data_IF_780643116482
#
_entry.id   IF_780643116482
#
_cell.length_a   1.000
_cell.length_b   1.000
_cell.length_c   1.000
_cell.angle_alpha   90.00
_cell.angle_beta   90.00
_cell.angle_gamma   90.00
#
_symmetry.space_group_name_H-M   'P 1'
#
loop_
_entity.id
_entity.type
_entity.pdbx_description
1 polymer ?
#
# COMPACT_ATOMS: atom_id res chain seq x y z
N UNK A 1 -0.97 8.07 11.68
CA UNK A 1 -0.31 6.78 10.46
C UNK A 1 -0.84 6.86 9.64
N UNK A 2 0.40 7.08 8.55
CA UNK A 2 0.03 7.10 7.15
C UNK A 2 0.67 6.04 6.29
N UNK A 3 0.50 5.32 5.25
CA UNK A 3 0.88 4.53 4.28
C UNK A 3 0.74 4.15 2.88
N UNK A 4 2.07 4.34 2.06
CA UNK A 4 2.03 4.68 1.01
C UNK A 4 2.89 2.59 0.53
N UNK A 5 1.84 2.41 -0.70
CA UNK A 5 2.45 1.36 -0.56
C UNK A 5 2.89 1.49 -2.70
N UNK A 6 3.83 0.67 -2.83
CA UNK A 6 4.46 1.21 -4.61
C UNK A 6 4.03 -0.24 -5.37
N UNK A 7 3.65 -0.55 -5.85
CA UNK A 7 3.26 -1.22 -7.35
C UNK A 7 4.53 -1.12 -8.71
N UNK A 8 5.20 -1.92 -9.22
CA UNK A 8 6.09 -1.55 -10.14
C UNK A 8 5.67 -2.37 -11.49
N UNK A 9 5.45 -1.93 -12.74
CA UNK A 9 4.95 -2.50 -13.72
C UNK A 9 5.51 -2.10 -14.84
N UNK A 10 6.23 -3.10 -15.93
CA UNK A 10 7.20 -3.12 -16.87
C UNK A 10 8.54 -3.29 -16.36
N UNK A 11 9.59 -2.79 -17.04
CA UNK A 11 11.32 -3.14 -16.94
C UNK A 11 11.28 -2.20 -15.88
N UNK A 12 10.63 -1.72 -15.10
CA UNK A 12 11.85 -1.15 -13.66
C UNK A 12 12.39 -2.67 -12.60
N UNK A 13 13.41 -1.99 -13.18
CA UNK A 13 14.29 -2.79 -12.12
C UNK A 13 14.52 -1.65 -11.11
N UNK A 14 13.42 -2.96 -9.91
CA UNK A 14 12.80 -2.05 -8.86
C UNK A 14 13.21 -1.58 -7.86
N UNK A 15 14.69 -0.43 -8.12
CA UNK A 15 15.73 -0.36 -7.02
C UNK A 15 15.95 1.40 -7.28
N UNK A 16 14.63 1.84 -8.19
CA UNK A 16 14.93 3.52 -8.29
C UNK A 16 13.80 4.83 -7.65
N UNK A 17 12.55 4.03 -7.28
CA UNK A 17 11.72 4.92 -7.12
C UNK A 17 11.74 5.02 -5.43
N UNK A 18 11.58 4.21 -5.05
CA UNK A 18 11.86 4.18 -2.99
C UNK A 18 13.38 5.17 -2.57
N UNK A 19 14.41 5.08 -3.29
CA UNK A 19 15.99 6.05 -2.49
C UNK A 19 15.36 7.56 -3.43
N UNK A 20 14.33 7.64 -4.25
CA UNK A 20 14.61 8.95 -5.03
C UNK A 20 13.30 9.68 -4.36
N UNK A 21 11.77 8.25 -3.67
CA UNK A 21 10.68 9.59 -2.88
C UNK A 21 11.39 9.62 -1.33
N UNK A 22 12.41 9.20 -1.10
CA UNK A 22 12.76 9.16 0.52
C UNK A 22 13.90 10.33 0.41
N UNK A 23 14.11 10.59 -0.31
CA UNK A 23 15.01 12.07 -0.68
C UNK A 23 14.22 13.58 -1.14
N UNK A 24 12.96 12.90 -1.27
CA UNK A 24 11.88 13.92 -1.01
C UNK A 24 10.86 14.11 0.05
N UNK A 25 10.74 12.84 0.98
CA UNK A 25 10.08 12.79 2.30
C UNK A 25 11.04 12.00 3.02
N UNK A 26 11.36 12.88 3.75
CA UNK A 26 12.61 12.21 4.76
C UNK A 26 12.08 12.01 5.92
N UNK A 27 11.21 12.55 6.11
CA UNK A 27 9.96 11.69 7.38
C UNK A 27 9.23 9.96 7.19
N UNK A 28 9.39 9.73 6.28
CA UNK A 28 9.23 8.51 5.50
C UNK A 28 10.24 7.38 6.48
N UNK A 29 9.38 6.02 6.59
CA UNK A 29 10.23 4.69 6.81
C UNK A 29 10.23 3.88 5.98
N UNK A 30 10.83 3.89 4.64
CA UNK A 30 10.89 2.64 3.68
C UNK A 30 10.83 1.13 4.56
N UNK A 31 9.91 0.57 4.17
CA UNK A 31 9.82 -0.96 4.43
C UNK A 31 9.93 -1.67 3.21
N UNK A 32 11.15 -2.28 2.91
CA UNK A 32 11.79 -3.70 1.35
C UNK A 32 11.00 -4.61 2.03
N UNK A 33 10.22 -5.39 0.98
CA UNK A 33 10.00 -6.77 1.07
C UNK A 33 10.24 -7.73 -0.26
N UNK A 34 10.99 -8.57 0.52
CA UNK A 34 11.56 -9.50 -0.12
C UNK A 34 11.35 -11.18 -0.40
N UNK A 35 10.40 -11.66 -0.81
CA UNK A 35 9.48 -12.68 -0.68
C UNK A 35 10.72 -13.60 -1.03
N UNK A 36 10.73 -14.49 -0.25
CA UNK A 36 12.03 -15.78 -0.14
C UNK A 36 11.71 -16.92 0.45
N UNK A 37 11.23 -18.18 -0.43
CA UNK A 37 10.63 -19.56 0.08
C UNK A 37 9.21 -19.09 0.19
N UNK A 38 8.57 -20.38 -0.43
CA UNK A 38 7.20 -20.44 0.14
C UNK A 38 7.65 -21.77 1.10
N UNK A 39 6.51 -21.44 1.98
CA UNK A 39 6.19 -22.36 3.03
C UNK A 39 6.11 -24.18 1.58
N UNK A 40 6.33 -24.64 2.28
CA UNK A 40 5.65 -26.59 1.49
C UNK A 40 4.18 -26.20 1.16
N UNK A 41 3.67 -26.65 0.37
CA UNK A 41 1.94 -26.90 -0.03
C UNK A 41 1.53 -27.78 0.96
N UNK A 42 1.58 -27.84 2.50
CA UNK A 42 1.74 -28.39 3.07
C UNK A 42 0.65 -28.37 4.33
N UNK A 43 0.07 -27.92 4.26
CA UNK A 43 -1.58 -27.50 5.32
C UNK A 43 -2.18 -26.51 5.06
N UNK A 44 -3.36 -26.35 5.37
CA UNK A 44 -4.74 -25.28 5.70
C UNK A 44 -4.07 -24.90 6.85
N UNK A 45 -2.93 -23.39 7.37
CA UNK A 45 -2.80 -22.27 7.87
C UNK A 45 -3.88 -21.64 7.99
N UNK A 46 -5.07 -21.70 7.89
CA UNK A 46 -6.66 -21.37 8.66
C UNK A 46 -6.19 -21.53 9.97
N UNK A 47 -5.65 -20.07 10.73
CA UNK A 47 -6.23 -19.73 11.95
C UNK A 47 -5.26 -20.18 12.90
N UNK A 48 -3.91 -20.46 12.45
CA UNK A 48 -3.38 -20.75 14.15
C UNK A 48 -2.34 -18.90 14.47
N UNK A 49 -2.64 -18.64 15.35
CA UNK A 49 -2.00 -17.43 16.13
C UNK A 49 -0.83 -17.69 16.25
N UNK A 50 0.10 -17.62 15.40
CA UNK A 50 1.80 -17.32 15.94
C UNK A 50 2.00 -16.14 16.20
N UNK A 51 2.82 -16.40 17.28
CA UNK A 51 2.82 -15.18 18.59
C UNK A 51 4.17 -14.40 17.69
N UNK A 52 4.30 -13.31 17.59
CA UNK A 52 5.11 -12.14 17.11
C UNK A 52 6.51 -12.53 17.57
N UNK A 53 6.90 -13.57 18.42
CA UNK A 53 8.35 -13.97 18.69
C UNK A 53 8.70 -15.20 17.67
N UNK A 54 7.68 -16.06 16.99
CA UNK A 54 7.72 -17.02 16.56
C UNK A 54 7.98 -16.50 14.65
N UNK A 55 6.29 -15.40 14.64
CA UNK A 55 6.67 -14.66 13.47
C UNK A 55 8.06 -14.40 12.86
N UNK A 56 8.70 -13.27 14.21
CA UNK A 56 9.98 -12.81 13.79
C UNK A 56 11.34 -13.79 13.69
N UNK A 57 11.27 -15.13 14.10
CA UNK A 57 12.00 -15.89 14.22
C UNK A 57 12.04 -16.63 12.64
N UNK A 58 11.36 -16.32 12.12
CA UNK A 58 10.97 -16.86 10.75
C UNK A 58 11.10 -15.61 9.41
N UNK A 59 11.48 -14.28 9.83
CA UNK A 59 11.89 -13.58 8.90
C UNK A 59 12.93 -12.55 10.12
N UNK A 60 13.60 -12.74 8.32
CA UNK A 60 15.24 -11.80 8.77
C UNK A 60 14.76 -10.67 8.37
N UNK A 61 15.40 -9.44 9.43
CA UNK A 61 15.46 -8.73 9.44
C UNK A 61 16.59 -8.16 9.26
N UNK A 62 17.18 -6.76 8.42
CA UNK A 62 17.63 -5.86 8.13
C UNK A 62 17.36 -4.78 8.45
N UNK A 63 17.80 -3.87 9.66
CA UNK A 63 17.90 -2.70 9.78
C UNK A 63 19.39 -1.92 9.35
N UNK A 64 19.22 -0.95 9.11
CA UNK A 64 20.44 0.19 8.89
C UNK A 64 19.83 1.42 9.39
N UNK A 65 20.40 1.69 10.63
CA UNK A 65 20.53 2.90 11.40
C UNK A 65 20.68 4.29 10.89
N UNK A 66 21.51 3.76 9.74
CA UNK A 66 22.11 5.62 9.30
C UNK A 66 21.17 5.04 7.67
N UNK A 67 20.02 4.62 7.47
CA UNK A 67 19.59 4.36 6.35
C UNK A 67 17.69 4.32 6.48
N UNK A 68 16.83 4.95 6.17
CA UNK A 68 15.60 5.08 6.31
C UNK A 68 14.95 4.07 6.40
N UNK A 69 15.88 3.02 5.91
CA UNK A 69 14.73 1.74 5.19
C UNK A 69 15.42 0.68 6.00
N UNK A 70 14.22 -0.61 5.84
CA UNK A 70 14.11 -1.79 6.46
C UNK A 70 13.90 -2.64 5.45
N UNK A 71 15.03 -3.36 5.16
CA UNK A 71 14.71 -4.47 4.10
C UNK A 71 14.25 -6.21 5.51
N UNK A 72 13.18 -6.30 4.68
CA UNK A 72 12.66 -7.99 5.30
C UNK A 72 12.45 -8.64 4.48
N UNK A 73 13.21 -10.13 4.87
CA UNK A 73 13.10 -11.33 4.06
C UNK A 73 12.09 -12.55 4.37
N UNK A 74 11.16 -12.91 3.83
CA UNK A 74 10.08 -14.07 4.11
C UNK A 74 9.02 -14.31 3.25
N UNK A 75 8.67 -15.78 3.62
CA UNK A 75 7.60 -16.18 3.26
C UNK A 75 6.83 -14.79 3.10
N UNK A 76 5.31 -14.98 1.93
CA UNK A 76 4.75 -13.98 1.21
C UNK A 76 3.86 -13.28 1.99
N UNK A 77 2.52 -14.59 2.96
CA UNK A 77 2.12 -14.55 4.05
C UNK A 77 2.39 -13.39 5.22
N UNK A 78 3.66 -13.92 5.53
CA UNK A 78 4.06 -14.11 6.70
C UNK A 78 4.90 -12.25 6.68
N UNK A 79 5.28 -11.55 6.00
CA UNK A 79 5.77 -10.50 5.73
C UNK A 79 4.55 -9.13 5.45
N UNK A 80 3.47 -10.19 5.00
CA UNK A 80 1.99 -8.81 4.92
C UNK A 80 2.00 -9.34 6.73
N UNK A 81 1.57 -10.39 6.94
CA UNK A 81 1.37 -10.35 8.89
C UNK A 81 2.38 -9.53 9.21
N UNK A 82 3.63 -9.44 9.11
CA UNK A 82 4.45 -8.81 9.91
C UNK A 82 4.07 -7.35 9.60
N UNK A 83 4.35 -6.75 8.31
CA UNK A 83 4.01 -5.23 8.20
C UNK A 83 2.69 -5.03 9.00
N UNK A 84 1.83 -5.65 8.93
CA UNK A 84 0.39 -5.00 9.75
C UNK A 84 0.78 -4.79 11.52
N UNK A 85 1.53 -5.94 12.07
CA UNK A 85 1.64 -5.75 12.97
C UNK A 85 3.00 -4.42 13.67
N UNK A 86 3.91 -4.44 12.91
CA UNK A 86 4.60 -3.30 13.01
C UNK A 86 4.13 -2.13 13.08
N UNK A 87 2.68 -2.12 12.35
CA UNK A 87 1.87 -0.73 12.33
C UNK A 87 0.97 -0.69 13.39
N UNK A 88 0.29 -1.88 13.63
CA UNK A 88 -1.35 -2.22 14.26
C UNK A 88 -0.77 -2.16 16.14
N UNK A 89 0.93 -2.54 16.29
CA UNK A 89 0.66 -3.73 17.89
C UNK A 89 2.02 -3.37 18.17
N UNK A 90 2.96 -2.33 17.81
CA UNK A 90 4.36 -2.28 18.00
C UNK A 90 4.20 -1.01 18.76
N UNK A 91 4.48 -0.51 20.00
CA UNK A 91 4.61 0.54 20.34
C UNK A 91 5.40 1.84 20.28
N UNK A 92 6.67 0.42 20.44
CA UNK A 92 8.39 1.27 20.72
C UNK A 92 8.85 1.47 19.59
N UNK A 93 8.56 0.78 18.20
CA UNK A 93 8.96 1.04 17.02
C UNK A 93 8.32 1.59 15.89
N UNK A 94 7.19 2.28 16.33
CA UNK A 94 5.92 2.48 15.35
C UNK A 94 6.68 4.02 14.78
N UNK A 95 6.73 3.21 13.37
CA UNK A 95 6.70 4.90 12.32
C UNK A 95 5.46 5.25 12.00
N UNK A 96 5.34 6.64 11.85
CA UNK A 96 3.99 7.19 11.48
C UNK A 96 4.38 7.40 10.45
N UNK A 97 4.94 7.51 9.57
CA UNK A 97 4.54 7.33 7.85
C UNK A 97 5.47 6.03 7.13
N UNK A 98 5.11 5.30 6.38
CA UNK A 98 5.75 4.44 5.84
C UNK A 98 5.40 4.20 4.51
N UNK A 99 6.30 4.04 3.45
CA UNK A 99 6.22 3.46 2.15
C UNK A 99 6.80 2.09 2.25
N UNK A 100 5.96 1.01 1.81
CA UNK A 100 6.50 -0.31 1.20
C UNK A 100 6.76 -0.96 0.08
N UNK A 101 7.24 -1.18 -0.48
CA UNK A 101 8.24 -1.50 -0.89
C UNK A 101 8.45 -2.75 -1.55
N UNK A 102 8.89 -3.31 -2.74
CA UNK A 102 9.87 -4.72 -3.24
C UNK A 102 8.18 -5.51 -3.85
N UNK A 103 6.98 -4.93 -3.97
CA UNK A 103 6.18 -6.45 -3.82
C UNK A 103 4.90 -5.21 -4.96
N UNK A 104 4.07 -5.62 -4.87
CA UNK A 104 2.14 -5.45 -5.80
C UNK A 104 1.72 -4.78 -4.62
N UNK A 105 1.54 -3.64 -4.37
CA UNK A 105 1.18 -2.98 -3.19
C UNK A 105 -0.41 -2.91 -3.15
N UNK A 106 -0.69 -3.15 -4.72
CA UNK A 106 -1.87 -3.19 -5.24
C UNK A 106 -2.45 -4.61 -4.08
N UNK A 107 -2.30 -5.75 -4.52
CA UNK A 107 -2.73 -7.16 -3.97
C UNK A 107 -2.37 -7.27 -2.25
N UNK A 108 -1.08 -6.52 -2.00
CA UNK A 108 -0.37 -7.15 -0.78
C UNK A 108 -1.10 -6.15 0.32
N UNK A 109 -1.07 -4.68 0.02
CA UNK A 109 -1.57 -3.70 0.94
C UNK A 109 -2.60 -2.69 0.41
N UNK A 110 -3.38 -3.00 0.26
CA UNK A 110 -4.78 -2.62 -0.60
C UNK A 110 -5.65 -1.44 -0.07
N UNK A 111 -5.11 -1.13 1.14
CA UNK A 111 -5.38 -0.49 2.12
C UNK A 111 -4.35 1.24 2.28
N UNK A 112 -3.48 0.76 1.57
CA UNK A 112 -2.23 1.82 1.76
C UNK A 112 -3.11 3.09 0.47
N UNK A 113 -2.45 4.08 0.37
CA UNK A 113 -2.01 4.98 -0.93
C UNK A 113 -1.51 4.32 -1.81
N UNK A 114 -2.14 3.95 -2.68
CA UNK A 114 -1.28 3.50 -4.23
C UNK A 114 -0.71 3.98 -4.98
N UNK A 115 1.20 3.87 -4.93
CA UNK A 115 1.34 4.52 -6.35
C UNK A 115 1.96 3.39 -7.03
N UNK A 116 1.56 3.53 -8.44
CA UNK A 116 2.26 2.93 -9.67
C UNK A 116 3.11 3.20 -10.30
N UNK A 117 4.01 2.84 -10.46
CA UNK A 117 5.21 3.32 -11.11
C UNK A 117 5.68 2.46 -12.18
N UNK A 118 5.00 3.17 -13.43
CA UNK A 118 5.30 2.14 -14.82
C UNK A 118 6.47 2.49 -15.58
N UNK A 119 6.86 1.09 -15.93
CA UNK A 119 8.48 1.55 -16.52
C UNK A 119 7.85 1.25 -18.08
N UNK A 120 7.37 1.55 -19.18
CA UNK A 120 7.61 0.94 -20.51
C UNK A 120 8.75 0.37 -20.97
N UNK A 121 8.31 -0.87 -21.87
CA UNK A 121 7.23 -1.39 -22.31
C UNK A 121 6.70 -1.96 -21.59
N UNK A 122 4.93 -1.55 -21.10
CA UNK A 122 4.07 -2.60 -20.51
C UNK A 122 2.50 -3.09 -21.34
N UNK A 123 2.67 -4.78 -21.19
CA UNK A 123 1.61 -5.05 -21.46
C UNK A 123 0.20 -4.76 -20.66
N UNK A 124 0.64 -4.56 -19.28
CA UNK A 124 -0.57 -4.73 -18.44
C UNK A 124 -1.85 -3.64 -18.89
N UNK A 125 -1.92 -2.63 -19.77
CA UNK A 125 -2.83 -2.15 -20.22
C UNK A 125 -3.89 -3.28 -21.18
N UNK A 126 -3.45 -3.88 -21.90
CA UNK A 126 -4.01 -5.38 -22.81
C UNK A 126 -4.48 -6.38 -22.40
N UNK A 127 -3.98 -6.76 -20.77
CA UNK A 127 -3.95 -7.76 -20.71
C UNK A 127 -5.13 -8.10 -19.09
N UNK A 128 -4.93 -6.49 -18.55
CA UNK A 128 -5.83 -6.44 -16.88
C UNK A 128 -5.85 -4.84 -16.56
N UNK A 129 -6.90 -4.24 -17.21
CA UNK A 129 -6.97 -3.10 -16.59
C UNK A 129 -7.18 -2.28 -15.19
N UNK A 130 -7.77 -4.09 -14.19
CA UNK A 130 -8.28 -3.67 -13.14
C UNK A 130 -7.39 -2.98 -12.39
N UNK A 131 -6.22 -2.79 -12.07
CA UNK A 131 -5.43 -2.29 -11.43
C UNK A 131 -5.45 -0.57 -11.87
N UNK A 132 -5.64 0.12 -12.48
CA UNK A 132 -5.72 1.45 -12.67
C UNK A 132 -6.68 2.16 -12.04
N UNK A 133 -8.09 1.24 -11.47
CA UNK A 133 -9.02 1.71 -10.63
C UNK A 133 -8.66 2.08 -9.05
N UNK A 134 -7.43 0.77 -8.75
CA UNK A 134 -7.13 0.86 -7.80
C UNK A 134 -5.73 1.71 -7.60
N UNK A 135 -5.18 2.53 -8.54
CA UNK A 135 -3.92 3.67 -7.90
C UNK A 135 -4.56 4.36 -7.85
N UNK A 136 -3.81 5.65 -7.35
CA UNK A 136 -4.29 6.67 -6.51
C UNK A 136 -3.30 7.86 -6.99
N UNK A 137 -2.39 7.29 -7.69
CA UNK A 137 -1.05 7.85 -8.52
C UNK A 137 -0.53 7.25 -9.25
N UNK A 138 -0.50 7.57 -10.96
CA UNK A 138 0.36 6.67 -11.46
C UNK A 138 2.00 7.71 -12.19
N UNK A 139 2.84 6.70 -11.42
CA UNK A 139 4.23 7.78 -12.17
C UNK A 139 4.82 7.05 -13.54
N UNK A 140 4.81 7.42 -14.22
CA UNK A 140 5.54 7.17 -15.64
C UNK A 140 7.19 7.33 -15.69
N UNK A 141 7.31 6.58 -15.80
CA UNK A 141 9.34 6.39 -16.14
C UNK A 141 9.22 6.64 -18.15
N UNK A 142 10.22 7.33 -18.32
CA UNK A 142 10.45 7.15 -19.75
C UNK A 142 9.55 7.90 -20.62
N UNK A 143 8.37 8.80 -20.09
CA UNK A 143 7.23 9.38 -20.75
C UNK A 143 7.53 9.48 -22.15
N UNK A 144 8.87 10.14 -22.35
CA UNK A 144 9.67 10.66 -24.06
C UNK A 144 9.37 9.59 -25.03
N UNK A 145 9.89 8.43 -24.63
CA UNK A 145 9.18 7.25 -25.49
C UNK A 145 8.27 7.15 -26.46
N UNK A 146 8.68 6.68 -27.54
CA UNK A 146 7.12 6.18 -28.58
C UNK A 146 6.44 5.02 -27.03
N UNK A 147 6.39 4.19 -26.47
CA UNK A 147 6.04 3.68 -26.00
C UNK A 147 5.52 4.35 -24.71
N UNK A 148 6.25 5.40 -24.15
CA UNK A 148 5.46 6.57 -22.96
C UNK A 148 4.59 6.57 -23.28
N UNK A 149 4.46 7.40 -25.01
CA UNK A 149 3.36 8.29 -25.31
C UNK A 149 2.50 7.70 -25.47
N UNK A 150 2.59 6.30 -25.93
CA UNK A 150 1.04 5.09 -26.52
C UNK A 150 0.43 4.85 -25.37
N UNK A 151 1.62 4.41 -24.22
CA UNK A 151 0.75 3.96 -22.77
C UNK A 151 0.20 5.34 -22.04
N UNK A 152 0.44 6.64 -22.20
CA UNK A 152 -0.19 7.50 -21.72
C UNK A 152 -1.43 8.00 -22.18
N UNK A 153 -1.58 7.93 -23.71
CA UNK A 153 -2.87 7.91 -24.26
C UNK A 153 -3.99 6.71 -23.89
N UNK A 154 -2.82 5.61 -23.90
CA UNK A 154 -3.98 4.22 -23.75
C UNK A 154 -4.76 4.29 -22.20
N UNK A 155 -3.76 4.70 -20.89
CA UNK A 155 -3.82 5.13 -20.19
C UNK A 155 -5.53 5.87 -20.15
N UNK A 156 -4.83 7.21 -20.85
CA UNK A 156 -6.22 8.73 -20.68
C UNK A 156 -7.55 8.20 -21.28
N UNK A 157 -7.65 6.73 -21.93
CA UNK A 157 -8.55 6.19 -22.94
C UNK A 157 -9.30 5.84 -21.78
N UNK A 158 -9.08 4.99 -20.71
CA UNK A 158 -9.62 3.93 -19.46
C UNK A 158 -10.26 4.88 -18.36
N UNK A 159 -8.70 5.79 -18.41
CA UNK A 159 -9.23 6.41 -17.10
C UNK A 159 -9.03 8.07 -16.78
N UNK A 160 -9.75 8.77 -17.38
CA UNK A 160 -9.17 10.04 -17.87
C UNK A 160 -8.50 11.02 -16.69
N UNK A 161 -9.38 10.67 -15.55
CA UNK A 161 -8.67 11.66 -14.43
C UNK A 161 -7.93 11.03 -13.62
N UNK A 162 -7.52 9.94 -13.93
CA UNK A 162 -6.30 9.60 -12.90
C UNK A 162 -5.47 10.22 -13.28
N UNK A 163 -4.07 10.59 -11.69
CA UNK A 163 -3.11 11.64 -11.50
C UNK A 163 -2.20 10.43 -12.15
N UNK A 164 -1.64 11.47 -13.51
CA UNK A 164 -0.45 10.63 -14.15
C UNK A 164 0.77 11.37 -14.15
N UNK A 165 2.11 11.11 -13.60
CA UNK A 165 3.22 12.26 -13.36
C UNK A 165 3.91 11.15 -14.56
N UNK A 166 4.62 12.22 -15.50
CA UNK A 166 6.12 12.03 -16.07
C UNK A 166 7.06 12.05 -15.56
N UNK A 167 8.60 10.80 -15.19
CA UNK A 167 9.15 11.32 -14.19
C UNK A 167 10.42 10.79 -14.92
N UNK A 168 11.51 11.50 -14.33
CA UNK A 168 13.04 10.73 -14.96
C UNK A 168 13.90 10.14 -13.49
N UNK A 169 13.93 8.55 -13.50
CA UNK A 169 14.30 7.53 -12.62
C UNK A 169 15.43 8.30 -11.96
N UNK A 170 16.18 9.46 -12.39
CA UNK A 170 17.59 9.84 -11.39
C UNK A 170 16.94 10.92 -11.23
N UNK A 171 16.00 12.08 -11.65
CA UNK A 171 16.47 13.76 -11.63
C UNK A 171 16.09 13.96 -10.11
N UNK A 172 15.14 13.12 -9.51
CA UNK A 172 14.35 13.72 -8.47
C UNK A 172 13.00 13.05 -8.57
N UNK A 173 11.96 13.11 -7.59
CA UNK A 173 10.31 14.24 -7.80
C UNK A 173 10.20 15.21 -8.61
N UNK A 174 9.36 15.41 -9.66
CA UNK A 174 9.03 16.60 -10.10
C UNK A 174 8.51 17.58 -9.07
N UNK A 175 8.08 18.68 -8.47
CA UNK A 175 7.61 19.27 -7.91
C UNK A 175 5.64 19.23 -7.73
N UNK A 176 5.25 18.85 -9.21
CA UNK A 176 4.03 18.70 -9.44
C UNK A 176 3.49 17.15 -9.10
N UNK A 177 4.14 16.30 -8.92
CA UNK A 177 4.05 15.14 -7.99
C UNK A 177 4.19 15.06 -6.83
N UNK A 178 4.80 15.94 -5.94
CA UNK A 178 5.42 16.00 -4.58
C UNK A 178 4.18 16.73 -3.87
N UNK A 179 3.58 17.98 -4.90
CA UNK A 179 2.17 18.52 -4.12
C UNK A 179 1.14 17.29 -4.41
N UNK A 180 1.08 16.91 -5.51
CA UNK A 180 -0.29 15.68 -5.84
C UNK A 180 -0.08 14.75 -4.65
N UNK A 181 1.13 14.17 -4.23
CA UNK A 181 1.24 12.98 -3.51
C UNK A 181 0.85 13.82 -1.76
N UNK A 182 1.22 15.15 -1.47
CA UNK A 182 1.03 15.57 -0.33
C UNK A 182 -0.37 15.35 0.05
N UNK A 183 -1.12 15.73 -1.00
CA UNK A 183 -2.55 16.29 -1.20
C UNK A 183 -3.13 14.26 -0.81
N UNK A 184 -3.11 13.71 -1.75
CA UNK A 184 -3.27 12.38 -1.10
C UNK A 184 -3.02 11.85 -0.04
N UNK A 185 -1.61 11.92 1.10
CA UNK A 185 -1.23 11.54 1.97
C UNK A 185 -2.21 12.62 3.04
N UNK A 186 -2.72 14.02 3.23
CA UNK A 186 -3.26 14.45 3.77
C UNK A 186 -4.76 14.47 3.89
N UNK A 187 -5.08 13.41 2.43
CA UNK A 187 -6.44 12.95 2.31
C UNK A 187 -6.73 11.66 3.07
N UNK A 188 -5.65 10.89 3.12
CA UNK A 188 -5.67 9.48 3.54
C UNK A 188 -5.93 9.52 4.99
N UNK A 189 -4.84 10.55 5.98
CA UNK A 189 -4.76 10.92 6.82
C UNK A 189 -6.06 11.02 7.94
N UNK A 190 -6.54 12.39 6.79
CA UNK A 190 -8.05 12.91 7.12
C UNK A 190 -9.30 11.95 7.09
N UNK A 191 -9.53 11.27 6.06
CA UNK A 191 -10.62 9.93 5.81
C UNK A 191 -10.16 8.61 7.06
N UNK A 192 -9.26 8.44 7.31
CA UNK A 192 -8.38 7.60 8.46
C UNK A 192 -9.25 7.78 9.47
N UNK A 193 -8.70 9.31 9.74
CA UNK A 193 -9.06 9.81 11.37
C UNK A 193 -10.46 9.87 11.56
N UNK A 194 -11.30 10.41 10.51
CA UNK A 194 -12.78 10.15 10.32
C UNK A 194 -13.82 8.52 10.55
N UNK A 195 -12.98 8.52 10.60
CA UNK A 195 -13.20 6.45 10.08
C UNK A 195 -12.84 6.20 11.84
N UNK A 196 -12.00 6.54 12.37
CA UNK A 196 -11.70 5.96 13.98
C UNK A 196 -12.76 6.93 14.73
N UNK A 197 -13.33 8.22 14.02
CA UNK A 197 -14.43 8.92 15.49
C UNK A 197 -15.61 8.43 15.39
N UNK A 198 -15.84 7.94 13.93
CA UNK A 198 -17.65 7.35 13.61
C UNK A 198 -17.07 5.63 14.30
N UNK A 199 -16.19 5.15 14.32
CA UNK A 199 -16.27 4.18 14.40
C UNK A 199 -16.27 4.08 16.18
N UNK A 200 -15.47 4.94 16.99
CA UNK A 200 -15.68 5.36 18.73
C UNK A 200 -16.84 5.65 18.95
N UNK A 201 -17.21 6.60 18.17
CA UNK A 201 -18.64 7.11 18.49
C UNK A 201 -19.74 6.67 18.33
N UNK A 202 -20.27 6.18 17.34
CA UNK A 202 -20.99 4.86 16.93
C UNK A 202 -21.50 3.72 17.54
N UNK A 203 -20.07 3.13 17.58
CA UNK A 203 -19.83 1.31 18.04
C UNK A 203 -18.93 1.24 18.93
N UNK A 204 -19.56 1.27 20.48
CA UNK A 204 -18.71 1.31 21.59
C UNK A 204 -18.74 0.15 21.98
N UNK A 205 -19.19 -1.10 21.35
CA UNK A 205 -18.86 -2.16 21.77
C UNK A 205 -17.75 -3.47 20.80
N UNK A 206 -17.46 -2.26 20.09
CA UNK A 206 -16.25 -2.74 19.21
C UNK A 206 -16.70 -3.90 18.23
N UNK A 207 -18.34 -3.54 17.29
CA UNK A 207 -18.88 -4.25 16.27
C UNK A 207 -19.32 -3.61 15.41
N UNK A 208 -19.11 -3.97 14.56
CA UNK A 208 -19.94 -3.25 13.14
C UNK A 208 -20.28 -4.17 11.81
N UNK A 209 -21.54 -4.62 11.65
CA UNK A 209 -21.96 -4.80 10.74
C UNK A 209 -21.37 -5.06 9.39
N UNK A 210 -20.76 -5.65 8.44
CA UNK A 210 -20.39 -5.54 6.80
C UNK A 210 -21.00 -4.31 6.24
N UNK A 211 -22.43 -4.72 6.13
CA UNK A 211 -23.52 -3.77 5.29
C UNK A 211 -23.16 -2.51 6.14
N UNK A 212 -22.68 -1.98 7.09
CA UNK A 212 -22.30 -1.01 7.93
C UNK A 212 -21.22 0.15 7.67
N UNK A 213 -19.72 -1.15 7.41
CA UNK A 213 -19.08 -0.74 7.27
C UNK A 213 -18.63 -0.24 5.54
N UNK A 214 -19.27 -1.04 5.11
CA UNK A 214 -19.50 -0.84 3.27
C UNK A 214 -20.40 0.96 3.26
N UNK A 215 -21.26 1.12 3.95
CA UNK A 215 -22.11 2.40 4.21
C UNK A 215 -20.95 3.52 4.25
N UNK A 216 -20.29 3.11 5.32
CA UNK A 216 -19.47 3.90 6.38
C UNK A 216 -18.10 3.96 5.08
N UNK A 217 -17.73 3.28 4.27
CA UNK A 217 -16.62 3.59 3.10
C UNK A 217 -17.21 4.82 1.83
N UNK A 218 -18.62 3.95 1.74
CA UNK A 218 -18.91 4.83 0.50
C UNK A 218 -19.42 6.38 1.32
N UNK A 219 -19.76 6.41 2.56
CA UNK A 219 -19.96 8.07 2.69
C UNK A 219 -18.54 8.87 3.16
N UNK A 220 -17.56 8.28 3.85
CA UNK A 220 -16.51 8.84 3.32
C UNK A 220 -15.29 8.90 2.14
N UNK A 221 -16.23 8.43 0.77
CA UNK A 221 -15.36 7.95 -0.01
C UNK A 221 -13.57 7.46 0.32
N UNK A 222 -13.97 6.61 1.21
CA UNK A 222 -12.80 5.77 1.54
C UNK A 222 -12.87 4.32 0.65
N UNK A 223 -11.54 3.56 0.81
CA UNK A 223 -11.63 2.32 0.40
C UNK A 223 -12.11 1.21 1.68
N UNK A 224 -13.25 0.09 1.54
CA UNK A 224 -13.66 -1.03 2.35
C UNK A 224 -11.99 -1.10 2.87
N UNK A 225 -11.43 -1.46 2.13
CA UNK A 225 -9.88 -1.74 2.45
C UNK A 225 -9.10 -1.02 3.84
N UNK A 226 -9.42 0.55 3.43
CA UNK A 226 -8.94 1.70 4.18
C UNK A 226 -9.92 1.16 5.82
N UNK A 227 -11.26 0.93 5.76
CA UNK A 227 -12.43 0.88 6.83
C UNK A 227 -11.70 -0.24 7.78
N UNK A 228 -11.59 -1.30 6.71
CA UNK A 228 -11.47 -2.84 7.27
C UNK A 228 -10.32 -2.79 7.96
N UNK A 229 -9.30 -1.74 7.88
CA UNK A 229 -7.50 -1.75 8.20
C UNK A 229 -7.67 -1.06 9.83
N UNK A 230 -8.96 -0.03 9.84
CA UNK A 230 -9.03 1.02 10.74
C UNK A 230 -9.63 -0.30 11.68
N UNK A 231 -10.73 -0.85 11.16
CA UNK A 231 -11.03 -2.00 12.32
C UNK A 231 -10.17 -2.34 12.56
N UNK A 232 -9.45 -3.23 11.94
CA UNK A 232 -8.66 -4.15 13.21
C UNK A 232 -7.65 -3.52 13.48
N UNK A 233 -6.73 -2.48 13.53
CA UNK A 233 -6.35 -1.83 14.16
C UNK A 233 -6.59 -1.37 15.80
N UNK A 234 -8.27 -1.20 15.57
CA UNK A 234 -8.77 -0.84 17.10
C UNK A 234 -9.33 -1.85 17.55
N UNK A 235 -9.35 -3.03 17.01
CA UNK A 235 -10.00 -4.08 17.50
C UNK A 235 -11.75 -4.29 17.65
N UNK A 236 -12.15 -3.81 16.30
CA UNK A 236 -13.66 -4.12 15.88
C UNK A 236 -13.97 -5.17 15.34
N UNK A 237 -14.68 -6.11 15.85
CA UNK A 237 -14.90 -7.16 15.04
C UNK A 237 -16.31 -6.98 14.39
N UNK A 238 -16.10 -7.00 12.93
CA UNK A 238 -17.06 -7.41 11.55
C UNK A 238 -17.62 -8.42 11.40
N UNK A 239 -19.38 -8.30 12.27
CA UNK A 239 -20.12 -9.34 11.79
C UNK A 239 -21.00 -9.28 10.79
N UNK A 240 -22.16 -9.87 10.62
CA UNK A 240 -22.51 -10.48 9.54
C UNK A 240 -21.83 -10.18 7.92
N UNK A 241 -20.76 -10.96 7.96
CA UNK A 241 -19.99 -10.82 7.03
C UNK A 241 -20.53 -11.00 5.33
N UNK A 242 -20.79 -10.39 4.55
CA UNK A 242 -20.92 -10.76 2.99
C UNK A 242 -19.46 -10.93 2.69
N UNK A 243 -19.99 -12.06 1.32
CA UNK A 243 -18.59 -12.54 0.76
C UNK A 243 -18.13 -10.56 0.13
N UNK A 244 -17.04 -9.84 0.67
CA UNK A 244 -16.50 -9.22 0.20
C UNK A 244 -15.78 -7.89 1.05
N UNK A 245 -16.06 -7.97 2.64
CA UNK A 245 -15.51 -7.17 3.71
C UNK A 245 -14.13 -7.41 3.63
N UNK A 246 -13.32 -8.92 3.73
CA UNK A 246 -11.69 -9.02 3.65
C UNK A 246 -11.42 -9.88 3.31
#
# INVERSE_FOLDING_TARGET
>A
MLAAATSYLGLADGQKFGPVFMKSFDDFTAIRLTPCGDLEEGGLQLCQPEGYGDLLKSIQKSWNPSKSLLELRGPKVKLQRMVRYMFFFDEEEKSEKVLLEGRDGITDFPWAVQIVVVQPPVKALESDPEWISKADVIVLLDAESEAGKDFAAGLKTICPDIPVFAEKAREGLSNDLKVSLEVLFADYIKKRNRIKDILQARYPELQISCTRAHRLAGELGASLFLVGNVCDELGYRITQCGLGCF
#
